data_IF_904801111246
#
_entry.id   IF_904801111246
#
_cell.length_a   1.000
_cell.length_b   1.000
_cell.length_c   1.000
_cell.angle_alpha   90.00
_cell.angle_beta   90.00
_cell.angle_gamma   90.00
#
_symmetry.space_group_name_H-M   'P 1'
#
loop_
_entity.id
_entity.type
_entity.pdbx_description
1 polymer ?
#
# COMPACT_ATOMS: atom_id res chain seq x y z
N UNK A 1 11.71 -14.55 -15.09
CA UNK A 1 11.36 -14.63 -13.28
C UNK A 1 10.31 -16.12 -13.27
N UNK A 2 11.08 -16.86 -12.26
CA UNK A 2 10.61 -18.10 -11.99
C UNK A 2 9.07 -17.84 -11.11
N UNK A 3 8.19 -17.84 -11.21
CA UNK A 3 6.99 -17.68 -10.40
C UNK A 3 7.45 -18.96 -9.17
N UNK A 4 7.58 -18.18 -7.69
CA UNK A 4 7.68 -18.85 -6.44
C UNK A 4 6.51 -19.21 -6.59
N UNK A 5 6.28 -20.95 -5.78
CA UNK A 5 5.34 -21.78 -5.38
C UNK A 5 5.31 -22.19 -4.42
N UNK A 6 5.73 -21.85 -3.27
CA UNK A 6 5.59 -21.72 -1.80
C UNK A 6 5.44 -20.38 -1.22
N UNK A 7 4.37 -20.60 -0.21
CA UNK A 7 3.91 -19.25 0.68
C UNK A 7 4.90 -19.09 1.65
N UNK A 8 5.49 -17.74 1.64
CA UNK A 8 6.57 -17.47 2.08
C UNK A 8 6.00 -17.12 3.69
N UNK A 9 4.96 -17.17 4.01
CA UNK A 9 3.90 -16.88 5.14
C UNK A 9 4.08 -18.13 6.10
N UNK A 10 3.79 -18.71 5.71
CA UNK A 10 3.64 -20.46 6.25
C UNK A 10 3.77 -21.43 5.57
N UNK A 11 5.53 -21.28 4.73
CA UNK A 11 5.96 -22.24 4.06
C UNK A 11 5.38 -23.54 3.22
N UNK A 12 4.34 -23.60 3.10
CA UNK A 12 3.35 -24.40 2.28
C UNK A 12 3.73 -24.62 0.64
N UNK A 13 3.98 -25.35 0.30
CA UNK A 13 3.96 -26.13 -1.54
C UNK A 13 2.40 -25.75 -1.97
N UNK A 14 2.75 -25.10 -3.25
CA UNK A 14 1.41 -25.01 -4.34
C UNK A 14 1.87 -25.91 -5.21
N UNK A 15 0.99 -26.44 -6.38
CA UNK A 15 1.32 -26.97 -7.50
C UNK A 15 1.28 -25.67 -8.73
N UNK A 16 0.49 -24.56 -8.34
CA UNK A 16 0.83 -23.20 -9.42
C UNK A 16 0.92 -21.96 -8.14
N UNK A 17 1.69 -21.08 -9.25
CA UNK A 17 0.66 -19.89 -8.60
C UNK A 17 -0.34 -19.18 -8.51
N UNK A 18 -1.39 -19.55 -9.02
CA UNK A 18 -2.32 -19.59 -8.86
C UNK A 18 -3.03 -19.71 -7.60
N UNK A 19 -2.56 -21.02 -6.91
CA UNK A 19 -3.04 -21.89 -6.10
C UNK A 19 -2.83 -21.03 -4.76
N UNK A 20 -1.38 -20.46 -4.89
CA UNK A 20 -0.70 -20.16 -4.12
C UNK A 20 -1.05 -18.57 -3.86
N UNK A 21 -1.65 -17.80 -4.93
CA UNK A 21 -2.19 -16.26 -4.19
C UNK A 21 -3.65 -16.89 -4.00
N UNK A 22 -4.47 -17.83 -4.32
CA UNK A 22 -5.43 -17.92 -3.76
C UNK A 22 -5.37 -18.53 -2.03
N UNK A 23 -4.44 -18.42 -1.87
CA UNK A 23 -4.13 -19.59 -0.40
C UNK A 23 -3.72 -18.16 0.28
N UNK A 24 -3.05 -17.44 -0.19
CA UNK A 24 -2.20 -16.15 0.26
C UNK A 24 -3.51 -15.64 0.33
N UNK A 25 -4.32 -15.20 0.05
CA UNK A 25 -5.96 -14.59 0.14
C UNK A 25 -6.79 -14.91 1.35
N UNK A 26 -6.54 -16.21 0.97
CA UNK A 26 -7.77 -16.76 1.98
C UNK A 26 -7.53 -17.23 3.31
N UNK A 27 -6.00 -17.07 3.30
CA UNK A 27 -5.41 -17.71 4.79
C UNK A 27 -5.08 -17.03 5.11
N UNK A 28 -4.20 -15.63 4.39
CA UNK A 28 -3.55 -14.59 4.96
C UNK A 28 -4.15 -12.72 4.80
N UNK A 29 -5.45 -13.21 4.64
CA UNK A 29 -6.28 -12.06 4.34
C UNK A 29 -6.20 -10.73 4.50
N UNK A 30 -5.40 -10.49 6.02
CA UNK A 30 -5.00 -9.47 6.34
C UNK A 30 -3.76 -9.23 7.17
N UNK A 31 -2.50 -10.13 6.22
CA UNK A 31 -1.14 -10.09 6.30
C UNK A 31 -0.56 -8.78 6.29
N UNK A 32 0.34 -8.07 8.01
CA UNK A 32 0.98 -7.01 7.95
C UNK A 32 1.82 -7.63 8.00
N UNK A 33 2.36 -9.07 7.92
CA UNK A 33 3.73 -9.71 7.86
C UNK A 33 4.92 -9.39 6.54
N UNK A 34 5.90 -8.68 6.82
CA UNK A 34 6.48 -8.43 5.68
C UNK A 34 7.64 -9.19 5.62
N UNK A 35 8.04 -10.62 5.37
CA UNK A 35 9.26 -11.16 5.13
C UNK A 35 10.59 -10.92 5.03
N UNK A 36 10.83 -9.87 4.73
CA UNK A 36 11.80 -9.07 3.58
C UNK A 36 12.26 -7.90 4.92
N UNK A 37 11.21 -7.43 5.91
CA UNK A 37 11.04 -5.76 6.45
C UNK A 37 12.53 -5.62 7.72
N UNK A 38 13.07 -6.62 7.46
CA UNK A 38 14.70 -6.43 8.32
C UNK A 38 15.77 -5.83 7.14
N UNK A 39 15.44 -5.92 6.42
CA UNK A 39 16.41 -5.12 4.65
C UNK A 39 15.90 -3.93 4.53
N UNK A 40 14.75 -3.70 5.45
CA UNK A 40 14.18 -2.27 4.80
C UNK A 40 15.01 -1.23 5.62
N UNK A 41 15.65 -0.52 5.10
CA UNK A 41 16.68 0.82 6.05
C UNK A 41 15.48 1.79 6.06
N UNK A 42 15.46 2.23 7.48
CA UNK A 42 14.80 3.22 7.72
C UNK A 42 14.71 4.55 6.83
N UNK A 43 13.75 5.30 6.20
CA UNK A 43 13.73 6.37 5.54
C UNK A 43 14.54 7.65 6.33
N UNK A 44 15.14 8.21 5.73
CA UNK A 44 15.32 9.69 5.99
C UNK A 44 14.03 10.22 5.86
N UNK A 45 14.12 11.45 6.91
CA UNK A 45 12.66 12.93 6.90
C UNK A 45 12.48 13.81 5.30
N UNK A 46 13.58 13.35 4.35
CA UNK A 46 14.05 14.50 3.34
C UNK A 46 13.10 13.16 2.11
N UNK A 47 13.63 11.80 2.15
CA UNK A 47 12.91 11.20 1.46
C UNK A 47 11.62 11.08 1.90
N UNK A 48 11.08 10.83 3.03
CA UNK A 48 9.47 11.00 3.29
C UNK A 48 8.38 12.23 3.32
N UNK A 49 9.56 13.30 3.17
CA UNK A 49 8.75 14.73 2.71
C UNK A 49 8.71 14.79 1.16
N UNK A 50 9.47 14.18 0.62
CA UNK A 50 9.45 14.23 -0.97
C UNK A 50 8.27 13.16 -1.40
N UNK A 51 8.32 11.69 -0.93
CA UNK A 51 7.30 11.25 -1.08
C UNK A 51 5.34 11.56 -1.33
N UNK A 52 5.54 12.43 0.50
CA UNK A 52 4.98 12.66 0.78
C UNK A 52 3.90 14.06 -0.35
N UNK A 53 4.99 15.05 -1.03
CA UNK A 53 4.75 15.98 -1.81
C UNK A 53 4.58 15.52 -3.29
N UNK A 54 4.95 14.69 -3.67
CA UNK A 54 5.39 13.37 -4.89
C UNK A 54 3.70 13.20 -4.77
N UNK A 55 3.57 12.11 -3.26
CA UNK A 55 2.03 11.72 -3.20
C UNK A 55 0.74 12.72 -3.26
N UNK A 56 0.81 13.90 -2.99
CA UNK A 56 -0.33 14.96 -2.72
C UNK A 56 -0.44 15.45 -4.22
N UNK A 57 0.60 15.88 -5.30
CA UNK A 57 0.69 16.06 -6.13
C UNK A 57 -0.55 15.15 -7.29
N UNK A 58 0.01 13.57 -6.77
CA UNK A 58 -0.53 12.78 -7.67
C UNK A 58 -1.75 12.30 -7.15
N UNK A 59 -2.43 12.62 -6.37
CA UNK A 59 -3.82 12.67 -5.73
C UNK A 59 -4.57 13.72 -6.07
N UNK A 60 -3.65 15.16 -6.16
CA UNK A 60 -4.95 15.87 -6.47
C UNK A 60 -5.27 15.52 -8.07
N UNK A 61 -3.83 15.42 -8.95
CA UNK A 61 -4.64 15.38 -10.34
C UNK A 61 -4.77 14.20 -10.40
N UNK A 62 -5.44 13.11 -9.56
CA UNK A 62 -5.83 11.81 -10.15
C UNK A 62 -7.32 12.02 -9.31
N UNK A 63 -7.67 13.12 -8.19
CA UNK A 63 -8.88 13.13 -7.83
C UNK A 63 -9.49 14.13 -8.33
N UNK A 64 -9.23 15.04 -9.11
CA UNK A 64 -9.71 16.04 -9.67
C UNK A 64 -11.58 15.47 -10.15
N UNK A 65 -12.33 16.58 -9.67
CA UNK A 65 -13.79 16.45 -9.48
C UNK A 65 -14.36 15.61 -10.95
N UNK A 66 -15.23 14.41 -10.03
CA UNK A 66 -15.79 13.78 -10.74
C UNK A 66 -17.08 14.64 -10.55
N UNK A 67 -18.37 15.69 -11.21
CA UNK A 67 -18.92 16.04 -11.51
C UNK A 67 -20.38 15.59 -11.46
N UNK A 68 -20.40 14.25 -11.76
CA UNK A 68 -21.57 13.25 -11.63
C UNK A 68 -21.61 11.89 -11.31
N UNK A 69 -20.95 12.06 -10.13
CA UNK A 69 -20.76 10.70 -9.54
C UNK A 69 -19.77 10.51 -8.05
N UNK A 70 -20.17 10.22 -6.92
CA UNK A 70 -19.47 9.71 -6.16
C UNK A 70 -18.77 8.55 -6.77
N UNK A 71 -17.27 8.06 -6.69
CA UNK A 71 -17.34 6.71 -7.79
C UNK A 71 -15.74 6.44 -6.55
N UNK A 72 -15.52 4.97 -6.98
CA UNK A 72 -14.43 4.36 -6.63
C UNK A 72 -13.25 5.08 -7.71
N UNK A 73 -11.92 5.87 -6.96
CA UNK A 73 -10.76 5.90 -7.86
C UNK A 73 -9.61 5.20 -7.06
N UNK A 74 -9.04 4.58 -8.03
CA UNK A 74 -7.86 3.62 -7.92
C UNK A 74 -6.83 4.57 -8.37
N UNK A 75 -5.88 4.79 -7.21
CA UNK A 75 -4.37 5.27 -7.42
C UNK A 75 -3.39 4.24 -7.68
N UNK A 76 -2.64 4.51 -8.52
CA UNK A 76 -1.50 3.27 -8.76
C UNK A 76 -0.23 4.56 -9.03
N UNK A 77 1.01 3.91 -8.02
CA UNK A 77 1.62 4.75 -7.89
C UNK A 77 2.99 3.73 -8.12
N UNK A 78 3.74 4.14 -9.17
CA UNK A 78 4.46 2.87 -10.32
C UNK A 78 6.02 2.90 -9.35
N UNK A 79 6.41 4.44 -8.90
CA UNK A 79 8.01 3.90 -8.50
C UNK A 79 8.12 5.25 -7.59
N UNK A 80 8.44 4.35 -6.12
CA UNK A 80 8.72 5.19 -4.91
C UNK A 80 9.47 3.90 -4.00
N UNK A 81 10.37 4.69 -3.25
CA UNK A 81 11.16 3.54 -2.43
C UNK A 81 10.21 2.70 -1.37
N UNK A 82 10.18 1.30 -1.59
CA UNK A 82 9.59 0.33 -0.53
C UNK A 82 9.74 0.94 1.03
N UNK A 83 11.06 0.96 1.36
CA UNK A 83 10.57 1.30 2.83
C UNK A 83 9.79 2.69 2.73
N UNK A 84 9.85 3.51 2.38
CA UNK A 84 8.82 5.07 2.63
C UNK A 84 7.63 4.41 2.77
N UNK A 85 7.10 3.87 2.15
CA UNK A 85 5.52 3.20 2.06
C UNK A 85 5.65 2.15 3.06
N UNK A 86 6.55 1.40 3.04
CA UNK A 86 6.16 0.39 4.14
C UNK A 86 6.25 1.40 5.78
N UNK A 87 6.86 1.97 5.88
CA UNK A 87 7.64 2.81 7.07
C UNK A 87 6.31 4.01 7.65
N UNK A 88 5.40 4.28 6.53
CA UNK A 88 4.37 5.33 6.62
C UNK A 88 2.74 4.53 7.28
N UNK A 89 2.74 3.68 5.96
CA UNK A 89 1.58 2.67 6.12
C UNK A 89 1.34 1.29 6.93
N UNK A 90 2.66 0.93 7.81
CA UNK A 90 2.55 -0.34 8.29
C UNK A 90 1.89 -0.62 9.56
N UNK A 91 1.49 0.65 10.04
CA UNK A 91 0.38 0.65 11.18
C UNK A 91 -0.88 0.91 11.54
N UNK A 92 -0.85 1.06 9.66
CA UNK A 92 -2.65 1.27 9.49
C UNK A 92 -3.50 0.49 9.53
N UNK A 93 -4.76 0.12 10.24
CA UNK A 93 -5.61 -1.14 10.13
C UNK A 93 -5.71 -2.20 9.14
N UNK A 94 -5.54 -1.26 7.70
CA UNK A 94 -5.89 -1.98 6.67
C UNK A 94 -4.91 -2.45 5.92
N UNK A 95 -3.82 -1.96 6.03
CA UNK A 95 -2.75 -2.39 5.74
C UNK A 95 -2.19 -4.09 5.51
N UNK A 96 -1.75 -4.34 4.15
CA UNK A 96 -1.27 -5.70 3.73
C UNK A 96 -0.53 -5.78 3.05
N UNK A 97 0.33 -6.86 2.95
CA UNK A 97 1.21 -7.47 2.08
C UNK A 97 0.63 -8.64 1.12
N UNK A 98 0.85 -8.86 -0.01
CA UNK A 98 0.87 -10.16 -0.70
C UNK A 98 2.58 -10.58 -1.17
N UNK A 99 3.27 -11.67 -0.10
CA UNK A 99 4.28 -12.10 -0.94
C UNK A 99 4.34 -12.41 -2.31
N UNK A 100 3.38 -13.05 -3.02
CA UNK A 100 3.13 -14.07 -4.09
C UNK A 100 3.19 -12.79 -4.99
N UNK A 101 2.26 -11.73 -4.82
CA UNK A 101 2.14 -10.77 -5.67
C UNK A 101 3.68 -9.29 -5.61
N UNK A 102 3.97 -9.60 -4.60
CA UNK A 102 4.89 -8.54 -4.18
C UNK A 102 3.88 -6.79 -4.10
N UNK A 103 3.00 -6.83 -3.69
CA UNK A 103 2.08 -6.07 -3.41
C UNK A 103 1.63 -5.47 -1.93
N UNK A 104 1.75 -3.95 -1.33
CA UNK A 104 1.25 -3.42 -0.55
C UNK A 104 -0.30 -3.16 -1.02
N UNK A 105 -0.81 -2.98 0.08
CA UNK A 105 -2.04 -2.33 -0.09
C UNK A 105 -2.53 -1.53 1.23
N UNK A 106 -3.09 -0.64 1.13
CA UNK A 106 -3.65 0.35 2.16
C UNK A 106 -4.80 0.76 1.52
N UNK A 107 -6.37 0.85 2.69
CA UNK A 107 -7.17 1.29 2.52
C UNK A 107 -7.82 2.43 3.13
N UNK A 108 -8.40 3.59 2.67
CA UNK A 108 -8.93 4.59 3.47
C UNK A 108 -10.35 5.20 2.58
N UNK A 109 -11.30 5.36 3.79
CA UNK A 109 -12.54 5.42 3.30
C UNK A 109 -13.54 6.38 4.00
N UNK A 110 -14.12 7.00 3.42
CA UNK A 110 -14.94 8.48 3.50
C UNK A 110 -14.30 9.60 4.56
N UNK A 111 -14.69 10.49 4.91
CA UNK A 111 -14.64 11.17 5.87
C UNK A 111 -13.24 10.63 6.70
N UNK A 112 -13.16 9.83 7.38
CA UNK A 112 -12.40 8.67 8.74
C UNK A 112 -10.57 8.72 7.80
N UNK A 113 -11.34 8.17 6.67
CA UNK A 113 -10.19 8.14 5.84
C UNK A 113 -9.46 8.93 5.27
N UNK A 114 -10.03 10.09 4.76
CA UNK A 114 -9.46 11.36 4.31
C UNK A 114 -8.54 12.04 5.49
N UNK A 115 -9.18 12.24 6.50
CA UNK A 115 -8.87 12.66 8.30
C UNK A 115 -7.49 12.35 8.46
N UNK A 116 -7.51 10.72 8.30
CA UNK A 116 -6.54 9.71 8.32
C UNK A 116 -5.00 10.48 7.81
N UNK A 117 -5.48 10.81 6.51
CA UNK A 117 -4.43 10.77 5.26
C UNK A 117 -4.41 12.18 6.34
N UNK A 118 -4.80 12.92 6.25
CA UNK A 118 -4.16 14.69 6.07
C UNK A 118 -3.04 14.48 7.79
N UNK A 119 -3.36 13.28 8.73
CA UNK A 119 -2.89 13.04 9.79
C UNK A 119 -1.21 12.25 9.31
N UNK A 120 -1.65 11.65 8.36
CA UNK A 120 -0.23 11.19 7.82
C UNK A 120 0.27 11.32 6.89
N UNK A 121 0.00 12.52 6.04
CA UNK A 121 0.83 13.57 5.62
C UNK A 121 1.41 15.04 5.85
N UNK A 122 0.56 14.99 7.50
CA UNK A 122 0.47 16.74 8.07
C UNK A 122 -0.12 17.62 7.03
N UNK A 123 -0.98 17.39 6.13
CA UNK A 123 -1.52 18.29 5.04
C UNK A 123 -3.01 18.20 5.16
N UNK A 124 -3.71 19.72 5.39
CA UNK A 124 -4.86 19.91 5.87
C UNK A 124 -5.67 20.75 4.67
N UNK A 125 -4.77 21.07 3.74
CA UNK A 125 -5.13 21.65 2.38
C UNK A 125 -5.46 20.89 1.24
N UNK A 126 -6.57 20.04 1.47
CA UNK A 126 -7.45 19.40 0.69
C UNK A 126 -8.50 20.68 -0.03
N UNK A 127 -7.49 21.17 -0.82
CA UNK A 127 -8.69 22.49 -1.71
C UNK A 127 -9.12 21.42 -2.87
N UNK A 128 -10.20 21.03 -2.64
CA UNK A 128 -11.24 20.50 -3.85
C UNK A 128 -11.80 21.96 -4.75
#
# INVERSE_FOLDING_TARGET
MTNKTYCELCFKNFASYKNLVIHERNVHSNNKLIPHFYILSQPTSEQIIYYINSFIVLLKKKLGFSRHAIGKKHLLIDTFPENVFVYLFKNEETFKYSPAKRKYQCNFEGYAGITRLNQLFCYNQWSF
#
